data_IF_732696159558
#
_entry.id   IF_732696159558
#
_cell.length_a   1.000
_cell.length_b   1.000
_cell.length_c   1.000
_cell.angle_alpha   90.00
_cell.angle_beta   90.00
_cell.angle_gamma   90.00
#
_symmetry.space_group_name_H-M   'P 1'
#
loop_
_entity.id
_entity.type
_entity.pdbx_description
1 polymer ?
#
# COMPACT_ATOMS: atom_id res chain seq x y z
N UNK A 1 20.42 27.92 15.94
CA UNK A 1 20.76 26.15 15.28
C UNK A 1 19.27 25.54 16.07
N UNK A 2 18.46 25.24 14.42
CA UNK A 2 17.14 24.70 15.17
C UNK A 2 17.24 23.08 15.07
N UNK A 3 16.78 22.56 16.26
CA UNK A 3 16.83 20.99 16.63
C UNK A 3 15.45 20.44 15.74
N UNK A 4 15.72 19.77 14.58
CA UNK A 4 13.87 19.00 13.82
C UNK A 4 13.92 17.84 14.32
N UNK A 5 13.88 17.27 15.68
CA UNK A 5 13.70 16.13 16.15
C UNK A 5 12.66 16.10 16.02
N UNK A 6 11.44 16.74 14.90
CA UNK A 6 9.55 16.14 15.51
C UNK A 6 9.12 15.51 15.02
N UNK A 7 8.86 14.00 15.55
CA UNK A 7 8.19 13.10 15.22
C UNK A 7 6.71 13.56 15.02
N UNK A 8 5.68 14.19 14.30
CA UNK A 8 4.26 14.05 14.48
C UNK A 8 3.51 13.52 14.69
N UNK A 9 2.86 13.21 15.98
CA UNK A 9 1.49 12.22 16.41
C UNK A 9 0.18 13.01 15.61
N UNK A 10 0.04 12.48 14.54
CA UNK A 10 -1.31 12.39 14.01
C UNK A 10 -2.31 12.15 14.65
N UNK A 11 -3.05 13.24 16.16
CA UNK A 11 -4.53 12.57 15.89
C UNK A 11 -5.56 12.22 15.65
N UNK A 12 -6.25 11.63 15.52
CA UNK A 12 -7.31 10.88 15.73
C UNK A 12 -7.89 9.68 15.16
N UNK A 13 -8.45 9.07 16.28
CA UNK A 13 -9.63 7.82 16.29
C UNK A 13 -8.73 6.11 15.55
N UNK A 14 -8.30 5.70 16.12
CA UNK A 14 -8.51 4.28 16.35
C UNK A 14 -7.91 2.93 15.46
N UNK A 15 -6.69 3.63 14.49
CA UNK A 15 -5.77 2.83 13.51
C UNK A 15 -4.27 3.03 13.30
N UNK A 16 -3.49 2.35 13.65
CA UNK A 16 -2.27 2.28 13.51
C UNK A 16 -1.84 3.47 12.77
N UNK A 17 -0.98 4.17 13.11
CA UNK A 17 -0.61 5.49 12.74
C UNK A 17 0.62 5.41 12.54
N UNK A 18 0.51 4.86 11.29
CA UNK A 18 2.41 4.77 10.34
C UNK A 18 3.02 5.91 10.48
N UNK A 19 3.88 5.75 11.10
CA UNK A 19 5.14 6.59 11.61
C UNK A 19 6.12 7.33 10.15
N UNK A 20 5.71 8.36 10.63
CA UNK A 20 5.84 9.46 9.24
C UNK A 20 7.20 10.17 10.13
N UNK A 21 8.03 10.55 9.21
CA UNK A 21 9.23 10.85 9.35
C UNK A 21 9.70 12.39 8.48
N UNK A 22 9.45 13.57 8.66
CA UNK A 22 9.89 14.90 8.05
C UNK A 22 11.40 14.46 7.77
N UNK A 23 11.44 14.94 6.61
CA UNK A 23 13.41 14.85 6.14
C UNK A 23 13.51 16.58 5.76
N UNK A 24 14.43 16.99 5.60
CA UNK A 24 14.83 17.86 5.26
C UNK A 24 14.56 18.99 4.07
N UNK A 25 14.14 20.33 3.91
CA UNK A 25 13.06 20.66 2.79
C UNK A 25 11.66 20.25 3.24
N UNK A 26 11.24 19.44 4.44
CA UNK A 26 9.83 19.77 4.30
C UNK A 26 8.91 18.56 3.93
N UNK A 27 9.84 17.93 3.37
CA UNK A 27 8.79 16.65 2.84
C UNK A 27 8.40 15.55 4.03
N UNK A 28 7.60 14.97 3.84
CA UNK A 28 6.98 13.86 4.89
C UNK A 28 7.25 12.57 4.50
N UNK A 29 7.69 11.64 5.06
CA UNK A 29 8.12 10.33 4.59
C UNK A 29 7.20 9.09 5.39
N UNK A 30 6.10 8.31 4.94
CA UNK A 30 5.82 7.36 5.80
C UNK A 30 6.29 5.84 5.41
N UNK A 31 6.91 5.56 6.80
CA UNK A 31 7.96 4.41 6.59
C UNK A 31 6.47 3.33 6.33
N UNK A 32 6.69 1.92 5.57
CA UNK A 32 6.16 0.89 5.49
C UNK A 32 7.10 -0.50 6.56
N UNK A 33 6.45 -0.75 7.08
CA UNK A 33 7.22 -1.45 8.05
C UNK A 33 6.81 -2.86 7.17
N UNK A 34 7.55 -3.87 6.32
CA UNK A 34 7.04 -4.76 6.13
C UNK A 34 6.37 -5.49 6.31
N UNK A 35 4.86 -5.73 7.01
CA UNK A 35 4.35 -6.84 7.29
C UNK A 35 4.50 -8.03 6.67
N UNK A 36 5.20 -8.29 7.54
CA UNK A 36 5.49 -10.04 7.05
C UNK A 36 4.21 -10.88 6.78
N UNK A 37 3.77 -11.37 5.77
CA UNK A 37 3.00 -12.23 5.27
C UNK A 37 2.84 -13.29 5.99
N UNK A 38 1.59 -13.08 7.05
CA UNK A 38 0.95 -14.29 7.83
C UNK A 38 0.50 -15.47 6.90
N UNK A 39 0.08 -16.09 7.34
CA UNK A 39 -0.03 -17.58 6.95
C UNK A 39 -0.67 -17.64 4.96
N UNK A 40 -0.02 -18.20 4.48
CA UNK A 40 -0.79 -18.71 2.68
C UNK A 40 -1.66 -17.79 2.27
N UNK A 41 -1.43 -16.67 2.09
CA UNK A 41 -2.77 -15.73 1.24
C UNK A 41 -3.38 -16.84 0.49
N UNK A 42 -4.84 -16.49 0.80
CA UNK A 42 -5.89 -17.63 -0.21
C UNK A 42 -6.13 -16.67 -1.79
N UNK A 43 -6.39 -17.51 -2.45
CA UNK A 43 -6.24 -16.92 -3.94
C UNK A 43 -7.81 -16.54 -4.00
N UNK A 44 -8.24 -15.23 -4.74
CA UNK A 44 -9.26 -15.08 -5.01
C UNK A 44 -8.99 -14.99 -6.51
N UNK A 45 -10.79 -15.04 -7.33
CA UNK A 45 -11.06 -14.97 -8.36
C UNK A 45 -11.84 -13.32 -8.73
N UNK A 46 -10.94 -12.74 -9.45
CA UNK A 46 -11.03 -11.15 -10.13
C UNK A 46 -12.14 -11.17 -11.52
N UNK A 47 -12.90 -11.30 -11.45
CA UNK A 47 -13.14 -10.90 -12.75
C UNK A 47 -13.55 -9.69 -13.37
N UNK A 48 -12.71 -8.82 -14.79
CA UNK A 48 -12.56 -7.94 -15.26
C UNK A 48 -13.25 -7.89 -16.43
N UNK A 49 -13.75 -6.64 -16.64
CA UNK A 49 -15.08 -6.45 -17.63
C UNK A 49 -14.23 -4.98 -18.68
N UNK A 50 -14.03 -5.16 -19.62
CA UNK A 50 -13.31 -4.11 -20.68
C UNK A 50 -14.00 -4.17 -21.78
N UNK A 51 -14.95 -3.12 -22.27
CA UNK A 51 -15.62 -3.02 -23.16
C UNK A 51 -16.37 -4.41 -23.72
N UNK A 52 -16.47 -5.48 -24.79
CA UNK A 52 -16.75 -6.93 -24.77
C UNK A 52 -16.04 -7.79 -23.98
N UNK A 53 -14.76 -7.34 -23.74
CA UNK A 53 -13.97 -8.48 -23.15
C UNK A 53 -14.08 -8.62 -21.81
N UNK A 54 -13.90 -9.95 -21.48
CA UNK A 54 -13.84 -10.14 -19.77
C UNK A 54 -12.96 -11.24 -19.58
N UNK A 55 -12.04 -10.91 -18.27
CA UNK A 55 -10.94 -11.82 -18.66
C UNK A 55 -11.07 -12.51 -16.61
N UNK A 56 -10.98 -13.64 -16.09
CA UNK A 56 -11.24 -14.09 -14.79
C UNK A 56 -9.73 -14.11 -14.42
N UNK A 57 -9.18 -13.40 -13.46
CA UNK A 57 -7.70 -13.31 -12.82
C UNK A 57 -8.32 -14.21 -11.43
N UNK A 58 -7.09 -14.97 -11.16
CA UNK A 58 -6.57 -15.90 -9.74
C UNK A 58 -5.20 -14.63 -9.31
N UNK A 59 -6.01 -14.16 -8.15
CA UNK A 59 -5.04 -13.34 -7.30
C UNK A 59 -4.69 -13.64 -5.85
N UNK A 60 -3.55 -13.87 -5.35
CA UNK A 60 -2.99 -13.66 -3.74
C UNK A 60 -4.48 -12.93 -3.03
N UNK A 61 -4.70 -12.73 -2.17
CA UNK A 61 -5.56 -12.23 -0.96
C UNK A 61 -5.03 -10.65 -0.62
N UNK A 62 -3.66 -11.07 -0.42
CA UNK A 62 -2.73 -10.01 -0.17
C UNK A 62 -2.41 -8.94 -1.05
N UNK A 63 -2.82 -9.31 -2.56
CA UNK A 63 -1.95 -8.24 -3.92
C UNK A 63 -2.74 -6.86 -3.85
N UNK A 64 -2.29 -6.39 -4.12
CA UNK A 64 -2.64 -4.51 -4.22
C UNK A 64 -2.79 -4.46 -6.02
N UNK A 65 -3.83 -3.76 -5.79
CA UNK A 65 -3.92 -3.05 -6.89
C UNK A 65 -2.60 -2.41 -8.00
N UNK A 66 -1.43 -2.35 -7.34
CA UNK A 66 -0.62 -1.74 -7.58
C UNK A 66 -0.08 -2.93 -8.78
N UNK A 67 0.65 -3.88 -7.68
CA UNK A 67 1.17 -4.91 -8.22
C UNK A 67 0.22 -5.83 -9.57
N UNK A 68 -1.14 -5.98 -9.26
CA UNK A 68 -2.06 -5.84 -10.10
C UNK A 68 -1.60 -5.49 -11.32
N UNK A 69 -1.93 -4.19 -11.34
CA UNK A 69 -1.78 -3.26 -12.84
C UNK A 69 0.07 -3.71 -13.02
N UNK A 70 0.80 -3.47 -12.43
CA UNK A 70 2.03 -4.12 -12.75
C UNK A 70 2.49 -5.22 -13.61
N UNK A 71 1.80 -6.08 -13.15
CA UNK A 71 1.68 -7.47 -13.46
C UNK A 71 1.06 -7.84 -15.06
N UNK A 72 0.41 -7.45 -15.07
CA UNK A 72 -1.17 -7.28 -15.88
C UNK A 72 -1.24 -6.19 -17.22
N UNK A 73 -1.46 -5.30 -16.57
CA UNK A 73 -1.12 -3.74 -17.62
C UNK A 73 0.12 -3.17 -17.45
N UNK A 74 0.42 -3.47 -18.70
CA UNK A 74 1.91 -2.98 -19.15
C UNK A 74 1.42 -1.63 -19.19
N UNK A 75 1.95 -0.37 -18.65
CA UNK A 75 1.48 1.15 -19.44
C UNK A 75 3.22 1.24 -19.61
#
# INVERSE_FOLDING_TARGET
MVNCSQTLPASNGGEETAALDMRPGGMIVQKRDDVVSGPTSATVTLKLSYGSQQLDLSVPSDSTFGRFLSAYLLV
#
